data_IF_571860019985
#
_entry.id   IF_571860019985
#
_cell.length_a   1.000
_cell.length_b   1.000
_cell.length_c   1.000
_cell.angle_alpha   90.00
_cell.angle_beta   90.00
_cell.angle_gamma   90.00
#
_symmetry.space_group_name_H-M   'P 1'
#
loop_
_entity.id
_entity.type
_entity.pdbx_description
1 polymer ?
#
# COMPACT_ATOMS: atom_id res chain seq x y z
N UNK A 1 -73.54 19.86 26.47
CA UNK A 1 -72.32 20.70 27.65
C UNK A 1 -71.26 20.26 26.92
N UNK A 2 -70.14 21.28 27.35
CA UNK A 2 -68.95 21.33 26.51
C UNK A 2 -67.80 20.46 27.40
N UNK A 3 -66.69 19.91 26.43
CA UNK A 3 -65.33 19.78 26.28
C UNK A 3 -64.57 20.82 27.13
N UNK A 4 -63.70 20.65 28.27
CA UNK A 4 -62.64 21.06 28.23
C UNK A 4 -61.00 20.82 29.36
N UNK A 5 -60.37 20.61 29.37
CA UNK A 5 -59.44 20.29 30.69
C UNK A 5 -59.35 19.14 31.71
N UNK A 6 -57.91 18.35 31.03
CA UNK A 6 -57.34 18.40 31.53
C UNK A 6 -55.53 17.18 31.01
N UNK A 7 -55.17 17.94 30.53
CA UNK A 7 -53.94 17.47 29.71
C UNK A 7 -52.89 17.72 31.10
N UNK A 8 -51.49 16.60 30.74
CA UNK A 8 -50.08 17.38 31.04
C UNK A 8 -49.89 16.86 32.45
N UNK A 9 -49.18 15.52 32.42
CA UNK A 9 -47.96 15.45 33.07
C UNK A 9 -46.82 14.21 33.02
N UNK A 10 -45.74 14.54 32.64
CA UNK A 10 -44.80 13.30 32.52
C UNK A 10 -43.83 12.56 30.93
N UNK A 11 -43.33 13.41 30.43
CA UNK A 11 -41.89 13.15 29.94
C UNK A 11 -41.23 14.25 29.70
N UNK A 12 -40.10 14.48 30.34
CA UNK A 12 -39.08 15.29 30.57
C UNK A 12 -37.58 14.12 30.18
N UNK A 13 -37.63 14.24 29.03
CA UNK A 13 -36.18 13.41 28.25
C UNK A 13 -35.71 14.66 28.06
N UNK A 14 -34.97 14.81 29.16
CA UNK A 14 -33.25 15.65 29.04
C UNK A 14 -32.81 15.72 27.95
N UNK A 15 -32.88 16.53 27.12
CA UNK A 15 -31.88 16.33 25.87
C UNK A 15 -30.58 17.12 26.17
N UNK A 16 -29.54 16.18 26.27
CA UNK A 16 -28.30 16.15 26.31
C UNK A 16 -27.89 17.18 25.72
N UNK A 17 -27.06 18.71 25.74
CA UNK A 17 -26.50 19.42 25.40
C UNK A 17 -26.19 19.01 23.74
N UNK A 18 -26.07 18.91 22.78
CA UNK A 18 -25.12 18.63 21.45
C UNK A 18 -23.61 19.32 22.02
N UNK A 19 -23.15 18.37 21.67
CA UNK A 19 -21.12 18.63 21.73
C UNK A 19 -20.64 19.51 20.20
N UNK A 20 -20.08 20.52 20.67
CA UNK A 20 -19.64 21.47 19.68
C UNK A 20 -18.28 20.76 18.95
N UNK A 21 -18.36 20.27 17.62
CA UNK A 21 -16.57 19.99 16.92
C UNK A 21 -16.43 21.59 15.87
N UNK A 22 -15.19 21.46 16.04
CA UNK A 22 -14.49 22.50 15.02
C UNK A 22 -13.98 21.25 13.94
N UNK A 23 -14.91 21.81 12.69
CA UNK A 23 -14.21 20.53 11.46
C UNK A 23 -13.71 21.55 10.59
N UNK A 24 -12.54 20.88 10.00
CA UNK A 24 -11.53 21.74 9.24
C UNK A 24 -11.91 21.89 7.90
N UNK A 25 -12.11 22.52 6.89
CA UNK A 25 -12.60 22.32 5.56
C UNK A 25 -11.75 22.97 4.73
N UNK A 26 -11.48 22.37 3.59
CA UNK A 26 -10.57 23.06 2.61
C UNK A 26 -11.00 23.26 1.00
N UNK A 27 -10.85 24.58 0.70
CA UNK A 27 -11.85 24.86 -0.18
C UNK A 27 -11.07 24.84 -1.79
N UNK A 28 -9.31 24.41 -1.59
CA UNK A 28 -9.23 23.89 -2.66
C UNK A 28 -8.67 25.26 -3.38
N UNK A 29 -8.88 25.34 -4.56
CA UNK A 29 -8.69 26.55 -5.41
C UNK A 29 -9.98 27.55 -5.70
N UNK A 30 -11.01 27.03 -4.68
CA UNK A 30 -12.07 28.00 -4.72
C UNK A 30 -11.86 29.54 -3.71
N UNK A 31 -10.55 29.24 -3.00
CA UNK A 31 -10.14 30.09 -2.05
C UNK A 31 -8.13 30.11 -2.42
N UNK A 32 -8.03 31.26 -3.05
CA UNK A 32 -6.48 31.65 -3.08
C UNK A 32 -5.77 32.10 -1.74
N UNK A 33 -6.49 32.89 -0.30
CA UNK A 33 -6.42 33.44 0.52
C UNK A 33 -5.95 32.30 1.84
N UNK A 34 -6.81 31.40 1.88
CA UNK A 34 -7.15 30.13 2.77
C UNK A 34 -6.74 28.68 3.30
N UNK A 35 -5.96 28.34 3.28
CA UNK A 35 -5.54 27.28 3.26
C UNK A 35 -6.64 25.66 4.54
N UNK A 36 -7.27 26.32 5.03
CA UNK A 36 -8.24 25.84 5.63
C UNK A 36 -9.28 26.44 6.45
N UNK A 37 -10.53 26.65 5.95
CA UNK A 37 -11.52 27.13 6.99
C UNK A 37 -12.01 26.51 8.40
N UNK A 38 -12.27 26.68 9.39
CA UNK A 38 -12.77 26.13 10.90
C UNK A 38 -14.14 26.47 10.44
N UNK A 39 -15.18 25.12 11.04
CA UNK A 39 -16.37 25.68 11.24
C UNK A 39 -16.60 24.62 12.35
N UNK A 40 -17.57 25.42 13.11
CA UNK A 40 -18.23 24.67 14.32
C UNK A 40 -19.68 24.48 14.13
N UNK A 41 -19.77 22.96 13.86
CA UNK A 41 -20.96 22.05 13.58
C UNK A 41 -21.21 20.85 14.94
N UNK A 42 -22.14 20.49 15.06
CA UNK A 42 -22.50 19.86 15.80
C UNK A 42 -22.96 17.78 15.30
N UNK A 43 -22.99 17.08 15.91
CA UNK A 43 -23.34 15.86 15.54
C UNK A 43 -24.35 15.64 14.20
N UNK A 44 -25.11 16.53 14.48
CA UNK A 44 -26.78 17.06 13.92
C UNK A 44 -26.48 18.20 13.17
N UNK A 45 -25.80 18.79 12.46
CA UNK A 45 -25.02 19.52 11.51
C UNK A 45 -25.10 19.34 10.50
N UNK A 46 -25.99 19.61 9.35
CA UNK A 46 -26.13 19.11 7.47
C UNK A 46 -25.18 19.31 7.05
N UNK A 47 -24.37 18.61 5.75
CA UNK A 47 -23.49 19.24 5.27
C UNK A 47 -23.76 20.46 4.05
N UNK A 48 -25.07 20.66 3.78
CA UNK A 48 -26.31 21.61 3.14
C UNK A 48 -25.89 22.89 4.05
N UNK A 49 -25.96 22.89 5.44
CA UNK A 49 -25.87 24.18 6.07
C UNK A 49 -24.41 24.90 6.00
N UNK A 50 -23.11 23.64 6.23
CA UNK A 50 -22.04 23.95 6.56
C UNK A 50 -21.08 24.50 5.06
N UNK A 51 -21.75 24.03 3.88
CA UNK A 51 -21.73 24.52 2.70
C UNK A 51 -22.56 26.17 2.37
N UNK A 52 -23.67 26.35 3.09
CA UNK A 52 -24.16 27.92 2.97
C UNK A 52 -23.20 28.51 3.55
N UNK A 53 -22.73 28.41 5.00
CA UNK A 53 -21.55 29.16 5.64
C UNK A 53 -20.59 29.24 4.68
N UNK A 54 -20.32 28.59 4.04
CA UNK A 54 -19.03 28.62 3.37
C UNK A 54 -18.61 29.67 2.02
N UNK A 55 -20.14 29.43 1.52
CA UNK A 55 -20.28 30.37 0.16
C UNK A 55 -20.31 31.68 0.30
N UNK A 56 -21.09 31.66 1.56
CA UNK A 56 -21.82 33.46 2.32
C UNK A 56 -19.46 33.73 2.72
N UNK A 57 -19.38 32.86 3.27
CA UNK A 57 -18.10 33.68 4.11
C UNK A 57 -16.92 33.61 3.24
N UNK A 58 -16.79 32.90 2.38
CA UNK A 58 -15.69 32.44 0.72
C UNK A 58 -16.24 33.97 -0.26
N UNK A 59 -17.53 34.02 -0.32
CA UNK A 59 -17.55 35.34 -1.14
C UNK A 59 -18.13 34.31 -2.77
N UNK A 60 -18.70 32.73 -2.78
CA UNK A 60 -18.50 32.09 -3.98
C UNK A 60 -19.78 32.42 -4.38
N UNK A 61 -19.53 32.44 -6.09
CA UNK A 61 -21.34 32.40 -6.56
C UNK A 61 -22.20 31.71 -6.41
N UNK A 62 -23.05 32.20 -6.27
CA UNK A 62 -24.48 31.18 -5.64
C UNK A 62 -25.07 30.90 -6.38
N UNK A 63 -25.03 31.17 -8.08
CA UNK A 63 -25.35 30.49 -9.25
C UNK A 63 -24.73 29.05 -9.71
N UNK A 64 -24.02 29.05 -8.70
CA UNK A 64 -22.70 27.98 -9.15
C UNK A 64 -23.67 26.54 -7.64
N UNK A 65 -23.59 25.08 -7.82
CA UNK A 65 -23.66 24.30 -6.55
C UNK A 65 -21.75 23.73 -6.08
N UNK A 66 -22.29 23.60 -4.66
CA UNK A 66 -21.11 23.58 -4.05
C UNK A 66 -21.78 22.16 -3.31
N UNK A 67 -20.49 21.27 -3.21
CA UNK A 67 -21.03 19.84 -2.22
C UNK A 67 -19.74 19.82 -1.18
N UNK A 68 -19.71 19.30 -0.64
CA UNK A 68 -18.63 18.47 0.70
C UNK A 68 -18.02 17.46 0.09
N UNK A 69 -16.81 16.96 0.16
CA UNK A 69 -16.02 15.49 0.15
C UNK A 69 -15.67 15.58 1.09
N UNK A 70 -15.54 14.21 1.71
CA UNK A 70 -14.61 13.30 2.57
C UNK A 70 -12.95 12.87 1.27
N UNK A 71 -12.10 12.97 2.10
CA UNK A 71 -11.06 12.66 1.85
C UNK A 71 -10.75 11.58 2.71
N UNK A 72 -10.43 10.11 2.49
CA UNK A 72 -9.61 9.14 2.90
C UNK A 72 -8.09 8.91 2.82
N UNK A 73 -6.96 8.43 3.75
CA UNK A 73 -5.56 8.35 3.65
C UNK A 73 -5.70 7.11 2.97
N UNK A 74 -4.46 7.13 1.45
CA UNK A 74 -3.84 6.63 0.53
C UNK A 74 -4.56 5.56 0.11
N UNK A 75 -4.86 6.83 -1.45
CA UNK A 75 -5.86 7.02 -2.37
C UNK A 75 -6.76 7.27 -3.33
N UNK A 76 -6.66 8.77 -2.74
CA UNK A 76 -7.17 10.19 -2.96
C UNK A 76 -8.54 9.95 -3.86
N UNK A 77 -9.70 9.09 -2.67
CA UNK A 77 -10.74 8.28 -2.65
C UNK A 77 -11.37 9.90 -2.20
N UNK A 78 -12.23 10.43 -3.01
CA UNK A 78 -12.92 11.84 -2.60
C UNK A 78 -14.90 10.82 -2.62
N UNK A 79 -14.95 10.91 -1.18
CA UNK A 79 -16.35 10.67 -0.79
C UNK A 79 -17.40 11.68 -0.50
N UNK A 80 -18.25 12.00 -1.83
CA UNK A 80 -18.89 13.30 -1.81
C UNK A 80 -20.21 13.23 -0.58
N UNK A 81 -20.67 13.83 0.08
CA UNK A 81 -21.60 14.24 1.05
C UNK A 81 -22.97 14.58 0.72
N UNK A 82 -23.89 13.88 0.58
CA UNK A 82 -25.05 14.14 0.09
C UNK A 82 -25.52 15.28 1.14
N UNK A 83 -27.17 16.38 0.46
CA UNK A 83 -26.87 17.63 1.73
C UNK A 83 -27.72 17.03 2.63
N UNK A 84 -28.28 15.26 3.22
CA UNK A 84 -28.43 15.80 4.24
C UNK A 84 -27.81 15.01 5.21
N UNK A 85 -26.19 14.70 5.13
CA UNK A 85 -25.63 14.10 5.80
C UNK A 85 -25.05 15.05 6.86
N UNK A 86 -24.46 14.42 8.03
CA UNK A 86 -23.81 15.28 8.94
C UNK A 86 -22.13 14.80 9.13
N UNK A 87 -21.53 15.77 8.51
CA UNK A 87 -19.57 15.97 8.08
C UNK A 87 -19.28 15.46 9.88
N UNK A 88 -20.07 16.01 10.86
CA UNK A 88 -19.17 15.33 12.52
C UNK A 88 -19.44 14.14 12.64
N UNK A 89 -20.73 13.57 12.04
CA UNK A 89 -20.78 11.86 12.16
C UNK A 89 -19.63 11.03 11.84
N UNK A 90 -19.62 11.34 10.30
CA UNK A 90 -18.45 11.11 8.91
C UNK A 90 -17.15 11.44 10.06
N UNK A 91 -16.35 12.48 10.51
CA UNK A 91 -15.39 12.75 10.94
C UNK A 91 -14.91 11.67 12.16
N UNK A 92 -16.44 11.49 12.82
CA UNK A 92 -16.30 10.85 14.51
C UNK A 92 -15.91 9.34 14.15
N UNK A 93 -16.07 8.82 12.72
CA UNK A 93 -15.64 7.59 12.03
C UNK A 93 -14.35 7.58 11.32
N UNK A 94 -13.39 8.23 11.72
CA UNK A 94 -11.78 8.43 11.49
C UNK A 94 -11.16 7.59 12.52
N UNK A 95 -10.11 7.25 11.96
CA UNK A 95 -8.77 6.50 12.93
C UNK A 95 -8.81 8.54 14.28
N UNK A 96 -8.12 7.94 15.15
CA UNK A 96 -7.91 8.60 16.53
C UNK A 96 -6.90 9.35 16.31
N UNK A 97 -5.97 8.74 15.56
CA UNK A 97 -4.53 9.33 15.32
C UNK A 97 -4.88 10.40 14.19
N UNK A 98 -5.96 10.72 13.29
CA UNK A 98 -6.98 11.79 12.44
C UNK A 98 -7.52 12.35 13.23
N UNK A 99 -8.09 12.01 13.96
CA UNK A 99 -9.03 13.00 14.83
C UNK A 99 -8.31 14.10 16.05
N UNK A 100 -6.80 13.23 16.48
CA UNK A 100 -6.19 14.11 17.40
C UNK A 100 -5.26 15.35 16.61
N UNK A 101 -4.97 15.07 14.95
CA UNK A 101 -4.40 15.80 14.41
C UNK A 101 -5.00 17.17 14.38
N UNK A 102 -6.56 16.94 13.93
CA UNK A 102 -7.82 18.25 13.83
C UNK A 102 -7.61 18.82 14.88
N UNK A 103 -7.43 18.44 16.31
CA UNK A 103 -7.84 18.90 17.54
C UNK A 103 -6.83 19.34 18.29
N UNK A 104 -5.69 19.83 17.43
CA UNK A 104 -4.36 20.77 18.13
C UNK A 104 -4.82 21.96 17.67
N UNK A 105 -4.77 23.28 18.93
CA UNK A 105 -4.81 24.35 19.40
C UNK A 105 -2.99 24.74 18.85
N UNK A 106 -2.72 25.77 18.22
CA UNK A 106 -1.74 26.19 18.04
C UNK A 106 -1.08 26.91 19.19
N UNK A 107 0.01 25.96 19.73
CA UNK A 107 1.02 26.92 21.17
C UNK A 107 1.10 28.18 20.91
N UNK A 108 1.14 29.12 21.57
CA UNK A 108 1.89 29.80 21.28
C UNK A 108 3.57 30.15 21.48
N UNK A 109 3.76 29.84 20.34
CA UNK A 109 5.67 30.48 20.17
C UNK A 109 6.35 30.03 19.22
N UNK A 110 5.82 28.72 18.40
CA UNK A 110 6.46 28.47 16.99
C UNK A 110 6.38 29.36 15.84
N UNK A 111 7.45 29.71 15.39
CA UNK A 111 8.14 30.50 14.78
C UNK A 111 7.49 30.43 13.42
N UNK A 112 6.72 30.77 12.29
CA UNK A 112 6.46 30.31 10.88
C UNK A 112 7.57 29.76 10.37
N UNK A 113 7.68 28.68 10.01
CA UNK A 113 8.70 28.08 8.92
C UNK A 113 7.90 28.25 7.51
N UNK A 114 8.41 28.74 6.31
CA UNK A 114 8.24 28.91 5.29
C UNK A 114 8.00 27.05 4.43
N UNK A 115 7.40 26.38 5.16
CA UNK A 115 7.56 25.09 4.41
C UNK A 115 5.70 24.55 4.43
N UNK A 116 4.50 24.98 3.85
CA UNK A 116 3.91 24.40 3.12
C UNK A 116 3.55 22.65 4.16
N UNK A 117 2.78 23.00 5.12
CA UNK A 117 2.92 21.48 5.76
C UNK A 117 1.69 20.68 5.04
N UNK A 118 1.83 19.53 5.13
CA UNK A 118 1.45 18.41 4.16
C UNK A 118 -0.01 18.61 4.56
N UNK A 119 -0.96 18.14 3.64
CA UNK A 119 -2.19 18.17 4.22
C UNK A 119 -2.45 16.97 5.16
N UNK A 120 -3.63 17.05 6.10
CA UNK A 120 -3.84 16.27 6.83
C UNK A 120 -4.42 14.98 6.01
N UNK A 121 -4.28 13.36 6.52
CA UNK A 121 -4.95 12.33 5.94
C UNK A 121 -5.84 11.93 5.55
N UNK A 122 -6.98 12.64 6.54
CA UNK A 122 -8.47 13.10 6.26
C UNK A 122 -8.86 14.36 6.58
N UNK A 123 -9.64 14.85 5.79
CA UNK A 123 -9.99 16.11 5.33
C UNK A 123 -11.78 16.58 4.35
N UNK A 124 -12.10 16.94 5.09
CA UNK A 124 -13.17 17.62 4.31
C UNK A 124 -12.60 19.07 3.16
N UNK A 125 -12.78 18.64 1.89
CA UNK A 125 -12.70 19.57 0.27
C UNK A 125 -13.99 20.17 0.42
N UNK A 126 -14.23 21.11 0.09
CA UNK A 126 -15.25 21.88 -0.53
C UNK A 126 -14.94 22.09 -2.49
N UNK A 127 -16.18 21.32 -3.33
CA UNK A 127 -16.34 21.11 -4.08
C UNK A 127 -16.93 21.40 -5.05
N UNK A 128 -16.89 22.39 -6.23
CA UNK A 128 -18.18 22.77 -7.18
C UNK A 128 -19.10 22.17 -8.28
N UNK A 129 -20.05 22.02 -8.15
CA UNK A 129 -20.88 21.08 -8.49
C UNK A 129 -21.74 21.82 -9.57
N UNK A 130 -21.24 21.40 -11.27
CA UNK A 130 -22.14 21.78 -12.58
C UNK A 130 -23.20 21.73 -12.75
N UNK A 131 -24.02 22.53 -13.02
CA UNK A 131 -25.48 22.27 -13.54
C UNK A 131 -26.05 21.13 -14.34
N UNK A 132 -24.72 20.09 -14.70
CA UNK A 132 -25.21 18.90 -15.33
C UNK A 132 -25.59 17.89 -13.87
N UNK A 133 -24.86 18.49 -12.81
CA UNK A 133 -24.90 17.44 -11.45
C UNK A 133 -23.36 16.73 -11.61
N UNK A 134 -22.66 17.29 -12.49
CA UNK A 134 -21.10 16.41 -12.80
C UNK A 134 -20.09 17.82 -11.07
N UNK A 135 -19.09 16.92 -10.91
CA UNK A 135 -18.28 17.40 -10.12
C UNK A 135 -16.97 18.54 -10.58
N UNK A 136 -16.79 19.66 -10.71
CA UNK A 136 -15.46 20.13 -11.29
C UNK A 136 -14.42 20.02 -10.40
N UNK A 137 -13.20 19.13 -11.32
CA UNK A 137 -12.44 19.08 -10.95
C UNK A 137 -10.99 19.77 -11.51
N UNK A 138 -10.90 21.34 -11.03
CA UNK A 138 -9.73 21.96 -11.75
C UNK A 138 -8.64 21.71 -10.58
N UNK A 139 -7.49 21.28 -11.66
CA UNK A 139 -5.84 20.33 -10.93
C UNK A 139 -6.03 19.28 -10.94
N UNK A 140 -6.54 18.22 -11.32
CA UNK A 140 -6.03 16.65 -10.77
C UNK A 140 -5.55 16.08 -12.18
N UNK A 141 -4.44 15.22 -12.03
CA UNK A 141 -3.65 14.62 -13.03
C UNK A 141 -4.41 13.98 -14.26
N UNK A 142 -3.74 13.72 -15.39
CA UNK A 142 -4.38 13.03 -16.34
C UNK A 142 -4.97 11.99 -15.52
N UNK A 143 -4.54 11.13 -14.97
CA UNK A 143 -5.08 9.98 -14.23
C UNK A 143 -6.20 10.27 -13.83
N UNK A 144 -7.02 10.86 -13.45
CA UNK A 144 -8.61 11.32 -12.74
C UNK A 144 -9.12 11.23 -14.02
N UNK A 145 -9.14 12.03 -15.02
CA UNK A 145 -9.35 12.34 -16.36
C UNK A 145 -9.64 10.91 -17.17
N UNK A 146 -8.61 10.16 -16.88
CA UNK A 146 -8.54 8.74 -17.65
C UNK A 146 -9.60 7.83 -16.95
N UNK A 147 -9.98 7.88 -15.46
CA UNK A 147 -10.50 7.14 -14.80
C UNK A 147 -11.78 7.78 -15.27
N UNK A 148 -12.16 9.13 -15.51
CA UNK A 148 -13.43 9.66 -16.19
C UNK A 148 -14.01 8.78 -17.49
N UNK A 149 -13.04 8.93 -18.22
CA UNK A 149 -13.65 8.46 -19.22
C UNK A 149 -13.63 6.86 -19.37
N UNK A 150 -12.78 5.88 -18.34
CA UNK A 150 -13.07 4.62 -17.73
C UNK A 150 -14.49 4.04 -17.48
N UNK A 151 -15.32 5.37 -16.97
CA UNK A 151 -16.63 5.65 -16.49
C UNK A 151 -17.43 5.34 -17.32
N UNK A 152 -17.36 6.20 -18.55
CA UNK A 152 -18.09 6.84 -19.51
C UNK A 152 -17.84 5.75 -20.60
N UNK A 153 -16.55 4.96 -20.91
CA UNK A 153 -16.49 3.64 -21.64
C UNK A 153 -17.01 2.31 -21.07
N UNK A 154 -17.16 2.35 -19.39
CA UNK A 154 -17.64 0.99 -19.04
C UNK A 154 -19.56 1.19 -18.86
N UNK A 155 -19.83 2.62 -19.73
CA UNK A 155 -21.27 2.64 -19.39
C UNK A 155 -21.56 2.74 -21.15
N UNK A 156 -20.82 2.87 -21.97
CA UNK A 156 -20.77 2.73 -23.21
C UNK A 156 -21.18 4.22 -23.98
N UNK A 157 -20.81 5.07 -23.06
CA UNK A 157 -20.92 6.52 -23.93
C UNK A 157 -19.60 6.90 -24.83
N UNK A 158 -18.52 6.37 -24.68
CA UNK A 158 -17.43 6.56 -25.51
C UNK A 158 -17.27 5.37 -25.97
N UNK A 159 -16.69 5.52 -27.22
CA UNK A 159 -16.09 4.19 -27.94
C UNK A 159 -14.63 3.07 -27.38
N UNK A 160 -15.09 1.92 -27.16
CA UNK A 160 -14.10 1.42 -26.74
C UNK A 160 -12.48 1.43 -27.28
N UNK A 161 -11.22 2.30 -27.44
CA UNK A 161 -10.23 2.16 -27.72
C UNK A 161 -9.21 1.30 -27.70
N UNK A 162 -9.91 0.75 -29.27
CA UNK A 162 -9.28 -1.15 -29.43
C UNK A 162 -7.85 -0.47 -29.94
N UNK A 163 -6.71 -0.44 -28.94
CA UNK A 163 -5.38 -0.08 -29.29
C UNK A 163 -4.32 -0.35 -27.90
N UNK A 164 -4.94 -1.36 -27.40
CA UNK A 164 -3.60 -1.81 -26.32
C UNK A 164 -4.33 -3.40 -26.58
N UNK A 165 -3.28 -4.27 -26.98
CA UNK A 165 -2.82 -5.49 -26.95
C UNK A 165 -2.03 -6.00 -25.49
N UNK A 166 -2.85 -7.14 -25.24
CA UNK A 166 -2.51 -8.46 -24.23
C UNK A 166 -1.34 -9.19 -24.37
N UNK A 167 -1.14 -9.27 -25.87
CA UNK A 167 0.44 -10.08 -26.22
C UNK A 167 1.36 -8.79 -27.28
N UNK A 168 1.97 -7.78 -27.42
CA UNK A 168 3.23 -7.25 -27.81
C UNK A 168 3.23 -8.25 -28.96
N UNK A 169 3.61 -9.24 -29.46
CA UNK A 169 3.32 -9.96 -30.58
C UNK A 169 1.96 -9.41 -31.64
N UNK A 170 1.19 -9.11 -31.25
CA UNK A 170 -0.09 -8.99 -31.89
C UNK A 170 0.01 -7.87 -31.82
N UNK A 171 0.53 -6.52 -31.95
CA UNK A 171 0.76 -5.26 -32.31
C UNK A 171 1.52 -4.82 -33.75
N UNK A 172 0.54 -4.29 -34.63
CA UNK A 172 0.60 -3.98 -36.65
C UNK A 172 2.42 -3.34 -36.71
N UNK A 173 2.86 -2.85 -35.86
CA UNK A 173 4.13 -2.04 -36.01
C UNK A 173 4.96 -2.50 -34.62
N UNK A 174 6.17 -3.59 -34.63
CA UNK A 174 7.04 -3.78 -34.02
C UNK A 174 7.81 -2.41 -33.51
N UNK A 175 7.76 -1.40 -32.89
CA UNK A 175 8.88 -0.26 -32.46
C UNK A 175 9.10 0.07 -31.15
N UNK A 176 9.87 0.60 -30.35
CA UNK A 176 9.95 0.85 -29.09
C UNK A 176 8.74 2.20 -28.71
N UNK A 177 8.78 2.99 -29.50
CA UNK A 177 7.60 3.96 -29.13
C UNK A 177 5.90 2.75 -29.28
N UNK A 178 5.68 2.15 -30.18
CA UNK A 178 4.09 1.53 -29.80
C UNK A 178 4.32 0.47 -28.81
N UNK A 179 5.69 -0.15 -28.56
CA UNK A 179 5.28 -1.28 -27.15
C UNK A 179 5.16 -0.09 -25.82
N UNK A 180 5.95 1.04 -26.40
CA UNK A 180 6.16 2.41 -24.60
C UNK A 180 4.84 2.55 -24.95
N UNK A 181 3.58 2.67 -25.21
CA UNK A 181 2.62 3.29 -25.57
C UNK A 181 2.04 2.50 -25.17
N UNK A 182 1.85 0.89 -25.67
CA UNK A 182 1.19 0.12 -25.25
C UNK A 182 1.00 -0.50 -23.84
N UNK A 183 2.19 -0.56 -23.74
CA UNK A 183 2.62 -0.75 -21.71
C UNK A 183 2.49 0.51 -20.84
N UNK A 184 2.21 1.52 -21.68
CA UNK A 184 1.48 2.83 -20.47
C UNK A 184 0.37 2.90 -20.64
N UNK A 185 -0.79 2.63 -21.63
CA UNK A 185 -1.92 2.33 -21.99
C UNK A 185 -2.54 1.89 -20.88
N UNK A 186 -1.65 0.46 -20.80
CA UNK A 186 -2.32 -0.66 -19.86
C UNK A 186 -2.27 -0.68 -18.25
N UNK A 187 -0.54 -0.12 -18.13
CA UNK A 187 -0.08 0.62 -17.00
C UNK A 187 -0.98 1.81 -16.18
N UNK A 188 -1.70 2.19 -16.96
CA UNK A 188 -2.80 3.27 -16.84
C UNK A 188 -4.16 2.74 -16.20
N UNK A 189 -4.72 2.21 -17.06
CA UNK A 189 -5.33 0.93 -16.85
C UNK A 189 -5.75 -0.26 -15.80
N UNK A 190 -4.50 0.10 -14.84
CA UNK A 190 -4.13 -1.00 -13.84
C UNK A 190 -3.23 -2.59 -14.00
N UNK A 191 -3.70 -2.28 -15.44
CA UNK A 191 -3.45 -3.96 -16.12
C UNK A 191 -1.60 -3.76 -16.32
N UNK A 192 -0.80 -4.35 -14.99
CA UNK A 192 0.33 -4.64 -15.06
C UNK A 192 1.84 -5.35 -15.80
N UNK A 193 0.40 -6.37 -16.29
CA UNK A 193 0.94 -7.46 -16.47
C UNK A 193 0.89 -7.56 -18.51
N UNK A 194 1.60 -7.86 -19.13
CA UNK A 194 1.53 -7.93 -20.62
C UNK A 194 2.14 -9.30 -21.46
N UNK A 195 2.03 -10.27 -21.89
CA UNK A 195 2.60 -10.89 -22.95
C UNK A 195 3.25 -10.48 -24.20
N UNK A 196 4.46 -11.00 -23.98
CA UNK A 196 5.44 -10.84 -25.56
C UNK A 196 5.51 -12.11 -25.89
N UNK A 197 4.63 -13.21 -26.57
CA UNK A 197 4.67 -14.30 -26.69
C UNK A 197 4.36 -15.31 -25.79
N UNK A 198 5.59 -15.88 -25.52
CA UNK A 198 5.97 -17.15 -24.21
C UNK A 198 6.58 -16.05 -22.67
N UNK A 199 6.96 -14.85 -23.06
CA UNK A 199 7.75 -13.75 -22.05
C UNK A 199 6.09 -13.18 -21.05
N UNK A 200 6.48 -12.80 -20.26
CA UNK A 200 5.49 -11.81 -19.18
C UNK A 200 6.20 -10.43 -18.78
N UNK A 201 6.18 -9.46 -19.64
CA UNK A 201 6.42 -8.32 -18.82
C UNK A 201 5.58 -7.94 -17.52
N UNK A 202 6.21 -7.50 -16.54
CA UNK A 202 5.63 -7.12 -15.60
C UNK A 202 6.02 -5.73 -15.28
N UNK A 203 5.17 -5.14 -15.13
CA UNK A 203 5.46 -3.53 -14.38
C UNK A 203 5.12 -3.68 -12.83
N UNK A 204 6.03 -2.95 -12.36
CA UNK A 204 5.59 -2.75 -10.74
C UNK A 204 4.64 -1.81 -10.59
N UNK A 205 3.69 -1.40 -9.87
CA UNK A 205 2.49 -1.04 -9.58
C UNK A 205 2.78 0.04 -8.57
N UNK A 206 3.70 -0.13 -7.57
CA UNK A 206 4.25 0.48 -6.44
C UNK A 206 3.05 0.71 -5.33
N UNK A 207 1.79 -0.43 -5.87
CA UNK A 207 0.30 -0.41 -4.90
C UNK A 207 0.05 -1.91 -5.17
N UNK A 208 -0.55 -2.32 -3.75
CA UNK A 208 -1.12 -3.61 -4.12
C UNK A 208 -2.52 -3.23 -5.07
N UNK A 209 -2.69 -4.12 -5.74
CA UNK A 209 -3.65 -4.92 -6.69
C UNK A 209 -4.45 -5.82 -5.60
N UNK A 210 -5.72 -5.94 -6.43
CA UNK A 210 -6.26 -7.39 -5.38
C UNK A 210 -6.27 -8.17 -6.51
N UNK A 211 -5.96 -8.46 -7.38
CA UNK A 211 -5.47 -9.73 -8.43
C UNK A 211 -4.99 -10.85 -8.03
N UNK A 212 -4.16 -10.91 -6.78
CA UNK A 212 -3.31 -11.80 -6.67
C UNK A 212 -4.29 -12.62 -5.48
N UNK A 213 -5.63 -12.82 -5.30
CA UNK A 213 -6.69 -13.19 -4.16
C UNK A 213 -6.91 -14.27 -4.83
N UNK A 214 -7.49 -15.81 -4.05
CA UNK A 214 -7.73 -17.31 -4.29
C UNK A 214 -8.68 -17.28 -5.43
N UNK A 215 -9.78 -16.16 -5.92
CA UNK A 215 -10.22 -16.19 -6.77
C UNK A 215 -9.72 -16.52 -8.09
N UNK A 216 -8.48 -15.58 -8.30
CA UNK A 216 -7.69 -15.49 -9.56
C UNK A 216 -6.54 -16.59 -9.33
N UNK A 217 -6.14 -17.68 -8.70
CA UNK A 217 -5.61 -18.70 -8.59
C UNK A 217 -6.55 -19.75 -9.28
N UNK A 218 -7.87 -19.88 -8.76
CA UNK A 218 -8.69 -20.81 -9.47
C UNK A 218 -9.26 -20.26 -11.07
N UNK A 219 -9.05 -19.19 -11.53
CA UNK A 219 -9.56 -18.35 -12.66
C UNK A 219 -8.25 -19.08 -13.96
N UNK A 220 -7.43 -18.82 -13.41
CA UNK A 220 -6.14 -19.58 -14.19
C UNK A 220 -5.83 -20.79 -14.22
N UNK A 221 -6.31 -21.61 -13.24
CA UNK A 221 -6.50 -23.20 -13.16
C UNK A 221 -6.76 -23.91 -14.40
N UNK A 222 -5.56 -24.56 -14.71
CA UNK A 222 -6.11 -25.62 -16.15
C UNK A 222 -6.07 -24.28 -17.14
N UNK A 223 -5.77 -23.26 -17.41
CA UNK A 223 -6.56 -22.33 -18.66
C UNK A 223 -4.88 -22.34 -19.37
N UNK A 224 -5.07 -22.33 -20.64
CA UNK A 224 -4.22 -22.08 -21.79
C UNK A 224 -3.44 -20.93 -21.79
N UNK A 225 -2.27 -20.57 -22.16
CA UNK A 225 -1.42 -19.41 -21.82
C UNK A 225 -2.32 -18.64 -23.60
N UNK A 226 -2.53 -17.32 -22.80
CA UNK A 226 -3.22 -16.27 -23.60
C UNK A 226 -4.81 -16.85 -24.34
N UNK A 227 -5.43 -17.47 -23.83
CA UNK A 227 -6.84 -17.83 -23.18
C UNK A 227 -7.40 -16.63 -22.46
N UNK A 228 -6.77 -16.51 -21.48
CA UNK A 228 -7.26 -14.91 -20.41
C UNK A 228 -6.08 -13.94 -20.71
N UNK A 229 -6.47 -13.05 -20.09
CA UNK A 229 -5.63 -11.83 -19.98
C UNK A 229 -4.22 -12.13 -19.08
N UNK A 230 -3.36 -11.30 -19.31
CA UNK A 230 -2.01 -11.57 -19.03
C UNK A 230 -1.53 -11.26 -17.66
N UNK A 231 -1.04 -12.86 -16.69
CA UNK A 231 -1.14 -12.78 -15.57
C UNK A 231 -0.01 -14.07 -15.03
N UNK A 232 0.46 -13.67 -14.14
CA UNK A 232 1.49 -14.16 -13.50
C UNK A 232 1.49 -15.81 -13.47
N UNK A 233 0.17 -15.95 -13.27
CA UNK A 233 -0.55 -17.36 -12.82
C UNK A 233 -0.73 -18.34 -13.89
N UNK A 234 -0.97 -17.56 -15.16
CA UNK A 234 -1.29 -17.53 -16.05
C UNK A 234 0.22 -18.24 -16.72
N UNK A 235 1.60 -18.16 -16.29
CA UNK A 235 2.79 -18.58 -16.26
C UNK A 235 3.15 -19.88 -15.98
N UNK A 236 2.20 -19.83 -14.46
CA UNK A 236 2.64 -20.87 -13.41
C UNK A 236 1.75 -21.81 -14.02
N UNK A 237 0.90 -21.97 -14.59
CA UNK A 237 0.10 -22.70 -14.48
C UNK A 237 0.37 -23.66 -15.93
N UNK A 238 1.01 -22.59 -16.82
CA UNK A 238 1.70 -23.60 -18.27
C UNK A 238 2.81 -24.64 -17.96
N UNK A 239 3.54 -23.72 -17.04
CA UNK A 239 4.72 -24.42 -16.68
C UNK A 239 4.51 -25.63 -15.83
N UNK A 240 3.46 -25.48 -14.78
CA UNK A 240 2.82 -26.52 -14.27
C UNK A 240 2.65 -27.56 -15.16
N UNK A 241 1.69 -27.35 -16.32
CA UNK A 241 0.83 -28.48 -16.80
C UNK A 241 1.75 -29.36 -17.31
N UNK A 242 2.74 -28.02 -18.26
CA UNK A 242 3.79 -28.14 -19.17
C UNK A 242 5.19 -29.80 -18.44
N UNK A 243 5.42 -29.25 -17.35
CA UNK A 243 5.88 -30.43 -16.71
C UNK A 243 5.14 -31.57 -16.36
N UNK A 244 3.85 -31.63 -16.17
CA UNK A 244 2.72 -33.27 -15.81
C UNK A 244 2.87 -33.88 -17.41
N UNK A 245 2.67 -32.89 -18.21
CA UNK A 245 2.50 -33.58 -20.25
C UNK A 245 3.22 -34.16 -20.15
N UNK A 246 4.78 -33.30 -20.27
CA UNK A 246 5.84 -33.69 -21.45
C UNK A 246 6.84 -34.94 -20.09
N UNK A 247 6.74 -34.65 -18.90
CA UNK A 247 7.02 -35.54 -17.76
C UNK A 247 8.82 -35.13 -17.42
N UNK A 248 9.22 -33.09 -18.13
CA UNK A 248 10.17 -32.68 -18.00
C UNK A 248 10.17 -31.66 -17.53
N UNK A 249 11.30 -31.23 -16.31
CA UNK A 249 11.50 -30.06 -15.65
C UNK A 249 11.42 -28.60 -16.37
N UNK A 250 10.96 -28.00 -15.58
CA UNK A 250 10.58 -26.29 -16.02
C UNK A 250 10.80 -25.42 -15.30
N UNK A 251 12.19 -24.24 -15.86
CA UNK A 251 12.43 -23.57 -15.40
C UNK A 251 12.14 -21.85 -15.75
N UNK A 252 11.50 -21.21 -15.00
CA UNK A 252 10.99 -19.93 -14.51
C UNK A 252 12.07 -18.64 -14.60
N UNK A 253 12.83 -18.08 -15.37
CA UNK A 253 13.66 -17.03 -14.68
C UNK A 253 12.75 -15.59 -14.51
N UNK A 254 13.04 -14.96 -13.47
CA UNK A 254 12.82 -13.85 -13.89
C UNK A 254 13.91 -12.56 -13.28
N UNK A 255 14.15 -11.97 -14.29
CA UNK A 255 14.88 -10.64 -14.43
C UNK A 255 14.70 -9.36 -14.34
N UNK A 256 15.51 -8.75 -14.13
CA UNK A 256 14.78 -6.48 -13.67
C UNK A 256 15.36 -6.16 -12.65
N UNK A 257 15.72 -4.74 -12.85
CA UNK A 257 16.56 -4.19 -11.93
C UNK A 257 16.21 -4.29 -10.52
N UNK A 258 16.96 -3.44 -9.69
CA UNK A 258 16.61 -3.78 -8.37
C UNK A 258 15.31 -2.70 -8.07
N UNK A 259 14.12 -3.31 -7.37
CA UNK A 259 12.92 -2.72 -7.26
C UNK A 259 12.10 -2.82 -8.30
N UNK A 260 12.36 -3.67 -9.18
CA UNK A 260 11.01 -4.15 -10.32
C UNK A 260 10.07 -4.98 -9.64
N UNK A 261 10.33 -5.31 -8.70
CA UNK A 261 9.26 -6.45 -8.11
C UNK A 261 9.08 -7.83 -8.64
N UNK A 262 10.87 -8.13 -8.91
CA UNK A 262 11.33 -9.64 -9.03
C UNK A 262 10.74 -10.85 -7.79
N UNK A 263 11.25 -9.96 -6.75
CA UNK A 263 11.22 -10.84 -5.48
C UNK A 263 9.26 -11.31 -5.37
N UNK A 264 8.67 -10.56 -5.30
CA UNK A 264 6.87 -10.53 -5.02
C UNK A 264 6.68 -11.49 -5.99
N UNK A 265 7.08 -11.26 -7.54
CA UNK A 265 6.65 -12.24 -8.40
C UNK A 265 6.81 -13.36 -8.11
N UNK A 266 8.42 -13.70 -8.00
CA UNK A 266 8.60 -15.03 -7.58
C UNK A 266 7.39 -15.82 -6.03
N UNK A 267 7.59 -14.94 -5.24
CA UNK A 267 6.35 -15.32 -4.22
C UNK A 267 4.74 -15.45 -4.60
N UNK A 268 4.48 -15.21 -5.51
CA UNK A 268 3.04 -15.21 -6.09
C UNK A 268 3.13 -16.08 -7.18
N UNK A 269 4.21 -16.63 -7.77
CA UNK A 269 4.41 -17.71 -8.11
C UNK A 269 4.32 -19.32 -7.94
N UNK A 270 5.36 -19.20 -6.27
CA UNK A 270 5.61 -20.05 -5.32
C UNK A 270 4.00 -20.28 -4.69
N UNK A 271 3.17 -19.29 -4.75
CA UNK A 271 1.96 -19.42 -4.01
C UNK A 271 0.82 -20.17 -4.91
N UNK A 272 1.09 -19.44 -6.10
CA UNK A 272 0.12 -20.36 -7.08
C UNK A 272 0.30 -22.10 -7.34
N UNK A 273 2.07 -21.91 -7.68
CA UNK A 273 2.18 -23.76 -7.95
C UNK A 273 2.05 -24.73 -6.98
N UNK A 274 2.13 -24.23 -5.47
CA UNK A 274 1.72 -24.77 -4.59
C UNK A 274 0.77 -24.74 -4.15
N UNK A 275 -1.05 -23.75 -4.56
CA UNK A 275 -2.17 -24.05 -4.80
C UNK A 275 -2.78 -25.19 -5.65
N UNK A 276 -2.14 -25.26 -6.70
CA UNK A 276 -2.20 -26.36 -8.09
C UNK A 276 -2.12 -27.40 -7.46
N UNK A 277 -1.29 -28.06 -6.92
CA UNK A 277 -0.95 -29.33 -6.22
C UNK A 277 -2.13 -29.82 -4.82
N UNK A 278 -3.11 -28.59 -4.60
CA UNK A 278 -3.87 -29.17 -3.32
C UNK A 278 -5.28 -30.04 -3.94
N UNK A 279 -4.87 -31.11 -4.86
CA UNK A 279 -5.90 -31.92 -5.14
C UNK A 279 -6.45 -32.97 -3.76
N UNK A 280 -6.58 -32.48 -2.60
CA UNK A 280 -7.17 -33.01 -1.68
C UNK A 280 -6.49 -33.25 -0.11
N UNK A 281 -4.95 -33.10 -0.05
CA UNK A 281 -4.60 -33.04 1.13
C UNK A 281 -3.22 -32.13 1.73
N UNK A 282 -3.42 -31.18 2.57
CA UNK A 282 -2.40 -29.87 3.05
C UNK A 282 -1.21 -31.02 3.69
N UNK A 283 -0.30 -30.89 3.14
CA UNK A 283 0.88 -31.96 3.60
C UNK A 283 1.61 -31.19 4.07
N UNK A 284 1.11 -29.89 4.54
CA UNK A 284 2.52 -29.32 5.83
C UNK A 284 3.51 -28.65 5.05
N UNK A 285 3.78 -29.19 4.02
CA UNK A 285 4.85 -29.26 3.14
C UNK A 285 4.57 -27.83 2.65
N UNK A 286 3.73 -27.31 2.29
CA UNK A 286 3.46 -25.84 1.24
C UNK A 286 3.47 -25.11 2.31
N UNK A 287 2.94 -24.99 2.93
CA UNK A 287 3.01 -24.41 4.54
C UNK A 287 4.69 -23.79 5.19
N UNK A 288 5.66 -25.18 4.74
CA UNK A 288 6.97 -24.68 5.56
C UNK A 288 7.50 -24.04 4.39
N UNK A 289 7.05 -24.26 2.90
CA UNK A 289 7.93 -23.58 1.79
C UNK A 289 7.37 -21.96 1.71
N UNK A 290 6.24 -21.92 1.85
CA UNK A 290 5.47 -20.31 1.96
C UNK A 290 6.66 -19.97 3.14
N UNK A 291 6.54 -20.34 4.36
CA UNK A 291 7.06 -20.20 5.89
C UNK A 291 8.57 -19.28 5.36
N UNK A 292 9.11 -20.52 4.55
CA UNK A 292 10.52 -19.84 4.24
C UNK A 292 11.37 -18.40 3.68
N UNK A 293 10.31 -18.07 2.61
CA UNK A 293 10.06 -16.66 2.20
C UNK A 293 10.67 -15.62 2.98
N UNK A 294 9.98 -15.16 4.07
CA UNK A 294 10.09 -14.24 5.24
C UNK A 294 11.40 -14.57 6.40
N UNK A 295 11.80 -15.75 6.39
CA UNK A 295 12.97 -16.25 7.10
C UNK A 295 13.92 -15.41 6.10
N UNK A 296 13.82 -16.06 4.69
CA UNK A 296 15.38 -15.46 3.83
C UNK A 296 14.88 -14.35 3.91
N UNK A 297 14.34 -13.69 3.62
CA UNK A 297 14.06 -12.29 3.48
C UNK A 297 14.75 -11.46 4.59
N UNK A 298 14.57 -11.67 5.80
CA UNK A 298 14.79 -10.99 7.28
C UNK A 298 16.52 -11.33 7.11
N UNK A 299 16.81 -12.25 7.05
CA UNK A 299 18.54 -12.53 6.94
C UNK A 299 19.34 -12.27 5.84
N UNK A 300 18.51 -11.76 5.01
CA UNK A 300 19.06 -11.42 3.45
C UNK A 300 18.83 -10.21 2.18
N UNK A 301 17.59 -9.78 3.13
CA UNK A 301 17.32 -8.24 2.39
C UNK A 301 17.74 -7.32 3.30
N UNK A 302 18.35 -6.14 2.67
CA UNK A 302 18.37 -4.67 3.37
C UNK A 302 17.60 -3.70 2.65
N UNK A 303 17.70 -2.70 3.39
CA UNK A 303 17.31 -1.18 2.59
C UNK A 303 18.79 -0.70 1.73
N UNK A 304 18.22 -0.71 0.97
CA UNK A 304 19.30 0.00 -0.37
C UNK A 304 18.70 1.78 -0.47
N UNK A 305 19.53 2.63 -1.23
CA UNK A 305 18.83 3.91 -1.73
C UNK A 305 17.92 3.75 -2.63
N UNK A 306 17.33 2.90 -3.28
CA UNK A 306 16.55 2.69 -4.24
C UNK A 306 15.14 1.11 -4.20
N UNK A 307 15.09 1.11 -3.24
CA UNK A 307 14.27 -0.39 -2.38
C UNK A 307 15.06 -0.54 -1.20
N UNK A 308 13.53 -0.22 -0.57
CA UNK A 308 13.46 -0.76 1.12
C UNK A 308 13.79 -2.49 1.14
N UNK A 309 13.50 -3.03 0.40
CA UNK A 309 13.69 -4.75 0.83
C UNK A 309 14.36 -5.64 -0.17
N UNK A 310 15.43 -4.87 -0.35
CA UNK A 310 16.31 -5.04 -1.96
C UNK A 310 16.84 -6.19 -1.06
N UNK A 311 16.74 -7.29 -1.96
CA UNK A 311 17.42 -8.92 -1.41
C UNK A 311 19.32 -9.10 -2.46
N UNK A 312 19.54 -9.27 -1.72
CA UNK A 312 21.29 -8.77 -1.14
C UNK A 312 21.87 -10.49 -1.42
N UNK A 313 21.16 -11.05 -2.17
CA UNK A 313 21.57 -12.62 -2.89
C UNK A 313 20.46 -13.34 -4.06
N UNK A 314 21.33 -14.20 -4.44
CA UNK A 314 20.35 -14.69 -5.21
C UNK A 314 19.79 -15.96 -5.10
N UNK A 315 18.88 -16.20 -5.72
CA UNK A 315 17.88 -17.41 -5.10
C UNK A 315 17.51 -18.02 -6.13
N UNK A 316 17.70 -19.47 -6.06
CA UNK A 316 17.14 -20.91 -6.98
C UNK A 316 16.10 -21.15 -6.26
N UNK A 317 15.16 -21.51 -6.83
CA UNK A 317 14.36 -22.59 -5.82
C UNK A 317 13.47 -23.25 -6.87
N UNK A 318 14.10 -24.44 -6.07
CA UNK A 318 13.53 -25.87 -6.85
C UNK A 318 12.43 -26.69 -6.15
N UNK A 319 11.32 -26.15 -6.65
CA UNK A 319 9.68 -27.10 -6.76
C UNK A 319 9.92 -28.55 -7.03
N UNK A 320 9.53 -29.53 -5.81
CA UNK A 320 9.68 -30.72 -6.36
C UNK A 320 8.32 -31.41 -6.48
N UNK A 321 7.57 -31.82 -7.29
CA UNK A 321 6.09 -33.38 -7.66
C UNK A 321 6.52 -34.59 -7.61
N UNK A 322 5.62 -34.65 -6.99
CA UNK A 322 5.33 -36.42 -7.32
C UNK A 322 5.09 -36.70 -8.73
N UNK A 323 4.89 -37.83 -9.54
CA UNK A 323 4.16 -37.66 -10.67
C UNK A 323 2.69 -38.01 -11.24
N UNK A 324 2.01 -37.67 -9.51
CA UNK A 324 0.66 -37.58 -10.02
C UNK A 324 0.56 -36.00 -9.45
N UNK A 325 1.38 -35.11 -9.52
CA UNK A 325 1.60 -33.50 -9.66
C UNK A 325 1.34 -33.02 -7.96
N UNK A 326 1.42 -33.66 -7.10
CA UNK A 326 1.56 -33.13 -5.55
C UNK A 326 2.73 -32.86 -5.49
N UNK A 327 3.33 -31.57 -4.43
CA UNK A 327 3.97 -31.08 -3.51
C UNK A 327 4.99 -32.11 -3.19
N UNK A 328 6.30 -32.36 -3.20
CA UNK A 328 7.11 -33.31 -2.55
C UNK A 328 7.92 -32.28 -1.30
N UNK A 329 8.37 -30.97 -1.91
CA UNK A 329 9.24 -30.85 -1.31
C UNK A 329 9.95 -29.65 -2.13
N UNK A 330 10.39 -28.41 -1.24
CA UNK A 330 11.26 -27.84 -2.30
C UNK A 330 12.74 -27.35 -1.44
N UNK A 331 13.66 -27.02 -2.12
CA UNK A 331 15.09 -27.09 -2.28
C UNK A 331 15.37 -25.27 -2.72
N UNK A 332 15.99 -24.49 -1.90
CA UNK A 332 16.29 -23.56 -1.95
C UNK A 332 18.10 -23.31 -1.84
N UNK A 333 18.57 -23.24 -2.95
CA UNK A 333 20.07 -22.70 -3.61
C UNK A 333 20.43 -21.03 -3.26
N UNK A 334 21.22 -20.79 -2.54
CA UNK A 334 21.62 -19.31 -2.45
C UNK A 334 22.88 -18.89 -3.32
N UNK A 335 22.55 -17.79 -3.82
CA UNK A 335 23.36 -17.21 -4.44
C UNK A 335 24.37 -15.56 -4.19
N UNK A 336 26.13 -15.47 -4.42
CA UNK A 336 26.30 -14.17 -4.20
C UNK A 336 25.86 -13.66 -2.99
N UNK A 337 25.38 -13.73 -1.59
CA UNK A 337 25.42 -13.30 -0.53
C UNK A 337 26.23 -11.79 -0.49
N UNK A 338 25.67 -10.71 -0.37
CA UNK A 338 27.00 -9.39 0.02
C UNK A 338 27.03 -9.42 1.62
N UNK A 339 28.44 -10.32 1.99
CA UNK A 339 28.94 -10.41 3.11
C UNK A 339 29.38 -9.24 3.32
N UNK A 340 30.07 -8.30 2.25
CA UNK A 340 30.43 -7.07 2.91
C UNK A 340 29.16 -5.98 3.53
N UNK A 341 28.40 -5.81 3.24
CA UNK A 341 27.28 -5.62 4.09
C UNK A 341 27.14 -5.47 5.51
N UNK A 342 27.74 -7.03 6.08
CA UNK A 342 27.49 -6.99 7.75
C UNK A 342 28.49 -5.57 8.16
N UNK A 343 29.72 -5.41 7.65
CA UNK A 343 30.64 -4.70 7.98
C UNK A 343 30.43 -3.29 7.49
N UNK A 344 30.07 -2.56 6.79
CA UNK A 344 30.29 -1.68 5.81
C UNK A 344 28.66 -1.92 5.06
N UNK A 345 28.52 0.01 5.17
CA UNK A 345 27.03 0.16 4.35
C UNK A 345 27.37 1.38 3.44
N UNK A 346 26.33 1.52 2.32
CA UNK A 346 26.29 3.06 1.45
C UNK A 346 25.80 3.98 2.71
N UNK A 347 26.09 5.45 2.29
CA UNK A 347 25.54 6.53 2.99
C UNK A 347 23.93 6.14 2.48
N UNK A 348 22.92 6.29 3.55
CA UNK A 348 21.09 6.22 3.38
C UNK A 348 20.48 4.87 3.44
N UNK A 349 21.64 3.70 3.24
CA UNK A 349 21.59 2.09 3.28
C UNK A 349 21.58 1.65 5.08
N UNK A 350 21.10 0.63 4.72
CA UNK A 350 21.00 -0.11 5.99
C UNK A 350 21.65 -1.89 5.75
N UNK A 351 22.29 -2.43 7.31
CA UNK A 351 22.60 -3.47 7.71
C UNK A 351 21.14 -4.36 6.85
N UNK A 352 21.34 -5.98 7.13
CA UNK A 352 20.21 -7.08 7.07
C UNK A 352 19.04 -6.68 7.94
N UNK A 353 17.81 -6.63 8.00
CA UNK A 353 16.74 -6.43 8.20
C UNK A 353 16.63 -7.55 9.62
N UNK A 354 16.97 -8.57 9.92
CA UNK A 354 17.27 -9.42 11.34
C UNK A 354 17.92 -8.30 12.65
N UNK A 355 18.99 -7.64 11.77
CA UNK A 355 19.48 -7.10 13.42
C UNK A 355 18.60 -5.86 13.58
N UNK A 356 17.77 -5.25 13.13
CA UNK A 356 16.65 -4.48 13.52
C UNK A 356 15.64 -4.56 14.11
N UNK A 357 14.74 -6.21 13.21
CA UNK A 357 13.81 -6.76 14.00
C UNK A 357 14.26 -7.37 15.39
N UNK A 358 15.37 -7.87 15.52
CA UNK A 358 15.70 -8.43 17.09
C UNK A 358 16.03 -7.38 18.13
N UNK A 359 16.54 -6.27 17.35
CA UNK A 359 16.21 -4.85 18.33
C UNK A 359 15.44 -3.99 18.79
N UNK A 360 14.72 -3.97 17.57
CA UNK A 360 12.85 -3.08 17.97
C UNK A 360 11.60 -4.63 18.92
N UNK A 361 12.05 -6.25 18.41
CA UNK A 361 10.80 -6.73 18.35
C UNK A 361 11.35 -7.47 19.74
N UNK A 362 12.55 -7.83 20.07
CA UNK A 362 12.97 -8.30 21.26
C UNK A 362 11.66 -8.10 22.77
N UNK A 363 11.92 -8.93 23.79
CA UNK A 363 11.57 -8.77 25.36
C UNK A 363 12.26 -8.23 26.10
N UNK A 364 12.33 -7.29 26.69
CA UNK A 364 13.52 -6.74 27.69
C UNK A 364 14.31 -7.68 28.78
N UNK A 365 13.77 -8.72 28.67
CA UNK A 365 14.51 -9.50 29.20
C UNK A 365 15.17 -10.50 28.50
N UNK A 366 15.03 -10.52 27.25
CA UNK A 366 15.37 -11.29 26.02
C UNK A 366 17.19 -10.50 25.63
N UNK A 367 16.62 -8.96 25.92
CA UNK A 367 17.31 -8.42 25.57
C UNK A 367 18.93 -8.15 26.29
N UNK A 368 18.16 -8.59 27.66
CA UNK A 368 19.14 -8.17 28.71
C UNK A 368 19.81 -9.41 28.71
N UNK A 369 19.42 -10.96 28.69
CA UNK A 369 19.96 -11.88 28.65
C UNK A 369 20.91 -11.95 27.28
N UNK A 370 21.32 -11.04 26.02
CA UNK A 370 21.77 -11.10 24.97
C UNK A 370 22.64 -10.15 24.89
N UNK A 371 22.59 -9.28 26.04
CA UNK A 371 23.42 -7.85 25.83
C UNK A 371 23.15 -6.90 25.17
N UNK A 372 21.96 -7.10 24.74
CA UNK A 372 21.31 -5.93 23.24
C UNK A 372 21.42 -4.63 24.48
N UNK A 373 21.70 -3.57 23.14
CA UNK A 373 21.46 -2.46 23.70
C UNK A 373 20.58 -1.44 22.63
N UNK A 374 20.70 -0.09 22.69
CA UNK A 374 19.82 0.91 21.43
C UNK A 374 21.00 0.28 20.22
N UNK A 375 20.60 0.30 18.76
CA UNK A 375 21.13 0.27 17.44
C UNK A 375 22.17 1.37 17.36
N UNK A 376 22.28 2.73 18.01
CA UNK A 376 23.24 3.74 18.00
C UNK A 376 24.50 2.91 18.41
N UNK A 377 24.14 2.29 19.61
CA UNK A 377 25.92 1.33 20.50
C UNK A 377 26.37 0.80 19.38
N UNK A 378 26.01 0.28 18.34
CA UNK A 378 26.72 -0.84 17.71
C UNK A 378 27.59 -0.38 16.15
N UNK A 379 28.70 -0.48 16.14
CA UNK A 379 29.38 -0.47 15.17
C UNK A 379 28.70 -0.77 13.66
N UNK A 380 28.19 -1.81 13.45
CA UNK A 380 27.71 -2.62 12.39
C UNK A 380 26.65 -2.03 11.35
N UNK A 381 25.46 -1.28 12.48
CA UNK A 381 24.12 -0.44 12.33
C UNK A 381 24.62 1.13 12.15
N UNK A 382 25.59 1.35 12.72
CA UNK A 382 26.14 3.03 13.01
C UNK A 382 26.53 3.28 11.42
N UNK A 383 26.62 4.41 10.69
CA UNK A 383 27.55 5.31 9.87
C UNK A 383 28.57 5.64 10.84
N UNK A 384 29.79 5.15 10.78
CA UNK A 384 30.88 6.25 11.75
C UNK A 384 31.66 6.87 9.93
N UNK A 385 31.43 8.58 9.97
CA UNK A 385 31.93 8.95 9.14
C UNK A 385 33.61 8.69 8.89
N UNK A 386 34.06 7.65 7.82
CA UNK A 386 35.52 7.87 7.96
C UNK A 386 36.21 8.35 7.16
N UNK A 387 36.52 9.43 7.77
CA UNK A 387 37.83 10.39 7.49
C UNK A 387 37.17 12.27 7.06
N UNK A 388 37.33 12.92 7.60
CA UNK A 388 37.90 14.20 7.12
C UNK A 388 37.04 16.23 7.11
N UNK A 389 36.66 16.12 8.31
CA UNK A 389 36.77 17.52 8.73
C UNK A 389 35.79 17.96 10.23
N UNK A 390 36.23 18.20 11.27
CA UNK A 390 35.24 19.19 12.00
C UNK A 390 34.30 20.02 11.36
N UNK A 391 33.30 19.87 11.17
CA UNK A 391 32.55 20.56 10.73
C UNK A 391 31.78 21.47 12.14
N UNK A 392 32.13 22.61 12.51
CA UNK A 392 31.63 23.20 13.91
C UNK A 392 30.32 23.35 13.93
N UNK A 393 29.51 23.29 13.46
CA UNK A 393 28.39 22.95 13.65
C UNK A 393 27.24 21.89 13.33
N UNK A 394 26.96 21.43 14.77
CA UNK A 394 26.62 20.47 15.49
C UNK A 394 25.26 20.26 15.03
N UNK A 395 25.05 19.99 13.41
CA UNK A 395 23.66 19.57 12.97
C UNK A 395 23.10 18.21 12.01
N UNK A 396 24.91 17.72 11.68
CA UNK A 396 24.72 16.43 10.96
C UNK A 396 25.01 15.20 11.91
N UNK A 397 24.51 14.66 13.15
CA UNK A 397 23.80 13.78 13.45
C UNK A 397 22.88 13.69 12.87
N UNK A 398 22.30 13.21 11.53
CA UNK A 398 21.07 12.90 11.42
C UNK A 398 20.89 11.86 11.73
N UNK A 399 20.28 11.37 12.86
CA UNK A 399 19.74 10.43 13.87
C UNK A 399 19.34 9.40 12.84
N UNK A 400 19.77 8.14 13.34
CA UNK A 400 19.31 6.73 13.07
C UNK A 400 18.39 6.58 14.39
N UNK A 401 17.65 7.43 14.64
CA UNK A 401 16.53 7.50 15.61
C UNK A 401 15.71 6.78 14.53
N UNK A 402 15.50 5.42 14.72
CA UNK A 402 14.18 4.65 14.33
C UNK A 402 13.04 5.58 14.39
N UNK A 403 12.53 6.63 13.66
CA UNK A 403 11.14 6.89 14.52
C UNK A 403 10.02 6.15 15.20
N UNK A 404 9.63 6.79 16.01
CA UNK A 404 8.41 6.22 16.44
C UNK A 404 7.35 5.02 15.82
N UNK A 405 7.14 5.04 14.50
CA UNK A 405 6.67 4.53 13.05
C UNK A 405 7.29 3.53 12.57
N UNK A 406 8.98 3.60 12.69
CA UNK A 406 9.41 2.56 11.91
C UNK A 406 9.87 1.60 13.16
N UNK A 407 9.79 2.01 14.47
CA UNK A 407 9.70 0.78 15.62
C UNK A 407 8.64 0.04 15.80
N UNK A 408 7.53 0.43 15.31
CA UNK A 408 5.99 -0.55 15.20
C UNK A 408 6.10 -1.49 14.14
N UNK A 409 6.67 -1.10 13.00
CA UNK A 409 6.82 -1.68 11.86
C UNK A 409 8.01 -2.46 11.87
N UNK A 410 8.53 -2.61 12.57
CA UNK A 410 9.86 -3.65 12.71
C UNK A 410 9.96 -4.17 14.07
N UNK A 411 8.49 -4.04 14.83
CA UNK A 411 8.49 -4.96 15.79
C UNK A 411 7.31 -6.08 15.15
N UNK A 412 6.45 -5.88 14.16
CA UNK A 412 5.51 -6.65 13.54
C UNK A 412 6.26 -7.27 12.73
N UNK A 413 7.24 -7.31 11.94
CA UNK A 413 7.93 -8.10 10.97
C UNK A 413 8.68 -8.46 12.01
N UNK A 414 9.59 -8.47 13.44
CA UNK A 414 9.68 -9.76 13.68
C UNK A 414 9.15 -10.89 14.72
N UNK A 415 8.11 -10.02 14.76
CA UNK A 415 6.89 -11.52 15.53
C UNK A 415 6.52 -12.08 13.92
N UNK A 416 6.10 -11.47 12.63
CA UNK A 416 5.97 -12.30 11.61
C UNK A 416 7.60 -13.26 11.16
N UNK A 417 8.65 -12.85 11.83
CA UNK A 417 9.90 -13.64 11.52
C UNK A 417 9.58 -14.83 12.67
N UNK A 418 9.16 -14.54 13.75
CA UNK A 418 9.19 -16.26 14.33
C UNK A 418 8.14 -16.59 14.30
N UNK A 419 7.04 -16.27 13.90
CA UNK A 419 5.81 -17.48 13.42
C UNK A 419 6.18 -17.85 11.80
N UNK A 420 7.22 -17.85 10.96
CA UNK A 420 7.94 -18.10 10.07
C UNK A 420 8.66 -19.31 10.40
N UNK A 421 9.69 -18.60 11.32
CA UNK A 421 10.82 -19.98 11.46
C UNK A 421 10.07 -21.08 12.20
N UNK A 422 8.98 -20.59 13.17
CA UNK A 422 8.07 -21.96 13.83
C UNK A 422 7.69 -22.82 12.60
N UNK A 423 6.67 -22.04 11.77
CA UNK A 423 6.37 -22.89 10.31
C UNK A 423 7.30 -23.81 9.63
N UNK A 424 8.66 -23.21 9.65
CA UNK A 424 9.46 -24.08 9.25
C UNK A 424 9.71 -25.53 9.80
N UNK A 425 9.74 -24.85 11.55
CA UNK A 425 9.76 -25.98 12.04
C UNK A 425 11.08 -25.86 13.01
N UNK A 426 11.65 -24.57 12.77
CA UNK A 426 12.90 -23.95 13.72
C UNK A 426 12.39 -24.56 15.46
N UNK A 427 13.43 -25.20 16.19
CA UNK A 427 12.38 -24.99 17.72
C UNK A 427 13.00 -24.07 18.27
N UNK A 428 12.60 -23.44 19.47
CA UNK A 428 13.03 -22.30 20.08
C UNK A 428 14.63 -22.20 20.85
N UNK A 429 14.94 -23.68 20.76
CA UNK A 429 16.67 -23.70 21.20
C UNK A 429 17.56 -23.21 19.75
N UNK A 430 16.74 -23.85 18.55
CA UNK A 430 17.55 -23.62 17.53
C UNK A 430 17.45 -21.66 17.31
N UNK A 431 16.53 -21.10 17.31
CA UNK A 431 16.26 -19.75 17.48
C UNK A 431 17.50 -19.00 18.28
N UNK A 432 17.49 -19.60 19.32
CA UNK A 432 18.33 -18.86 20.65
C UNK A 432 19.85 -19.54 20.32
N UNK A 433 20.29 -20.53 19.96
CA UNK A 433 21.50 -20.75 19.49
C UNK A 433 21.92 -19.86 17.76
#
# INVERSE_FOLDING_TARGET
>A
MNVDQASTTWSNSIKRPLEVFTISIYPGHLSEDAISWPVQATSETKAECIVNVLVEKLQLNRSTGYVLAEVRASGGEEWILDPGECPVQRMMLWPRTALNSSTRKPEKGEKASSVQPDPPEYRFLLREKCTDGSIHYKHSSAWLQEREERRMEERGFLPLRANDADDLCNLPELGEDTILVNLRTRFMRCQIYTYAGSILVAINPFRFLPIYNPRYVQLYAGRRLGELEPHIFAVADAAYHSMLRERSHQCLVITGESGSGKTQSTNFLIHHLTALSQRGYTSGVERTILGAGPVLEAFGNAKTAYNNNSSRFGKFIQVNYWDNGTVRGAVVEKYLLEKSRLVSQEKRERNYHVFYYLLAGMSEDEKAALHLSHPSAYTYLTHKERHGHPNVNGQDTAEMNLGAGDSEELKHDYERLKLAMEMVGFLPETCKQ
#
